data_IF_235114926565
#
_entry.id   IF_235114926565
#
_cell.length_a   1.000
_cell.length_b   1.000
_cell.length_c   1.000
_cell.angle_alpha   90.00
_cell.angle_beta   90.00
_cell.angle_gamma   90.00
#
_symmetry.space_group_name_H-M   'P 1'
#
loop_
_entity.id
_entity.type
_entity.pdbx_description
1 polymer ?
#
# COMPACT_ATOMS: atom_id res chain seq x y z
N UNK A 1 -36.52 21.51 31.57
CA UNK A 1 -35.53 23.10 31.17
C UNK A 1 -34.61 23.16 31.17
N UNK A 2 -33.74 22.13 30.44
CA UNK A 2 -32.99 22.40 29.48
C UNK A 2 -31.99 23.29 29.75
N UNK A 3 -30.37 22.80 29.60
CA UNK A 3 -30.05 21.94 28.24
C UNK A 3 -29.18 21.10 28.92
N UNK A 4 -29.12 20.05 27.16
CA UNK A 4 -28.44 18.74 27.04
C UNK A 4 -26.96 19.05 26.74
N UNK A 5 -25.89 18.79 27.28
CA UNK A 5 -24.31 18.73 26.45
C UNK A 5 -24.11 17.31 25.96
N UNK A 6 -24.88 16.70 25.47
CA UNK A 6 -24.17 15.96 24.11
C UNK A 6 -22.69 16.90 22.99
N UNK A 7 -21.49 16.66 23.88
CA UNK A 7 -20.20 16.60 22.62
C UNK A 7 -19.12 16.22 23.06
N UNK A 8 -18.20 15.62 22.06
CA UNK A 8 -17.23 14.99 22.41
C UNK A 8 -17.12 13.26 21.53
N UNK A 9 -17.54 13.31 21.17
CA UNK A 9 -17.64 11.69 20.48
C UNK A 9 -16.50 11.96 19.69
N UNK A 10 -15.06 11.42 20.37
CA UNK A 10 -13.77 11.46 19.56
C UNK A 10 -14.24 9.98 19.15
N UNK A 11 -14.74 9.66 18.03
CA UNK A 11 -14.59 8.86 16.63
C UNK A 11 -13.17 9.04 16.23
N UNK A 12 -12.22 8.20 17.09
CA UNK A 12 -11.17 8.10 16.49
C UNK A 12 -10.87 6.84 15.36
N UNK A 13 -12.13 7.10 14.96
CA UNK A 13 -12.52 6.12 13.69
C UNK A 13 -11.74 7.19 12.35
N UNK A 14 -10.76 6.63 12.28
CA UNK A 14 -9.90 7.82 11.32
C UNK A 14 -9.48 6.91 10.18
N UNK A 15 -10.68 7.13 9.20
CA UNK A 15 -10.87 6.54 7.58
C UNK A 15 -9.93 4.95 7.31
N UNK A 16 -9.61 4.33 7.63
CA UNK A 16 -8.02 3.80 7.38
C UNK A 16 -8.24 2.38 6.76
N UNK A 17 -9.21 1.96 6.31
CA UNK A 17 -10.06 0.87 6.27
C UNK A 17 -9.71 -0.18 4.84
N UNK A 18 -8.95 0.90 3.34
CA UNK A 18 -8.18 0.26 2.58
C UNK A 18 -7.33 1.26 1.74
N UNK A 19 -8.14 2.39 1.64
CA UNK A 19 -6.81 3.73 0.84
C UNK A 19 -5.55 3.56 1.14
N UNK A 20 -5.37 3.54 2.64
CA UNK A 20 -4.02 3.50 3.56
C UNK A 20 -3.38 2.43 3.02
N UNK A 21 -3.68 1.00 3.19
CA UNK A 21 -3.06 -0.25 2.82
C UNK A 21 -2.82 0.06 1.33
N UNK A 22 -3.29 0.78 0.16
CA UNK A 22 -2.88 0.69 -1.23
C UNK A 22 -2.11 1.84 -1.38
N UNK A 23 -1.98 3.24 -0.43
CA UNK A 23 -0.59 3.67 -0.40
C UNK A 23 0.53 3.15 -0.05
N UNK A 24 0.30 1.92 1.24
CA UNK A 24 1.69 1.33 2.07
C UNK A 24 2.38 0.47 0.81
N UNK A 25 1.26 -0.48 0.24
CA UNK A 25 0.85 -1.33 -1.00
C UNK A 25 2.41 -0.80 -2.22
N UNK A 26 1.86 0.63 -2.52
CA UNK A 26 2.61 1.21 -3.72
C UNK A 26 4.07 1.78 -3.17
N UNK A 27 3.75 2.09 -2.23
CA UNK A 27 5.46 2.48 -1.37
C UNK A 27 6.22 1.57 -1.16
N UNK A 28 5.46 0.52 -0.86
CA UNK A 28 6.39 -0.30 -1.00
C UNK A 28 6.98 -1.07 -2.11
N UNK A 29 6.36 -1.35 -3.33
CA UNK A 29 6.54 -1.63 -4.42
C UNK A 29 7.82 -0.88 -5.28
N UNK A 30 7.43 0.83 -4.82
CA UNK A 30 8.46 1.52 -5.24
C UNK A 30 10.27 1.25 -4.74
N UNK A 31 10.14 0.77 -3.36
CA UNK A 31 10.78 0.68 -2.81
C UNK A 31 11.55 -0.48 -3.19
N UNK A 32 10.87 -1.69 -3.47
CA UNK A 32 11.36 -3.31 -4.21
C UNK A 32 11.89 -2.97 -5.64
N UNK A 33 11.19 -1.96 -6.36
CA UNK A 33 12.10 -1.18 -7.97
C UNK A 33 12.88 -1.32 -7.60
N UNK A 34 13.81 0.14 -6.51
CA UNK A 34 14.81 0.43 -6.59
C UNK A 34 15.75 -0.46 -6.11
N UNK A 35 15.38 -1.24 -5.30
CA UNK A 35 15.90 -2.57 -4.82
C UNK A 35 16.49 -3.67 -5.64
N UNK A 36 15.68 -3.60 -6.57
CA UNK A 36 16.04 -4.56 -7.66
C UNK A 36 16.96 -3.85 -8.98
N UNK A 37 16.96 -2.58 -8.66
CA UNK A 37 17.82 -1.99 -9.57
C UNK A 37 19.46 -1.74 -9.43
N UNK A 38 19.25 -1.82 -8.08
CA UNK A 38 20.33 -1.89 -6.96
C UNK A 38 20.71 -3.20 -6.97
N UNK A 39 20.49 -4.26 -6.75
CA UNK A 39 21.06 -5.48 -7.45
C UNK A 39 21.58 -5.96 -8.77
N UNK A 40 20.43 -5.41 -9.64
CA UNK A 40 21.34 -4.98 -10.93
C UNK A 40 22.53 -4.59 -10.97
N UNK A 41 22.63 -3.10 -10.33
CA UNK A 41 24.08 -2.50 -10.23
C UNK A 41 25.33 -3.44 -9.61
N UNK A 42 25.05 -4.24 -8.88
CA UNK A 42 25.67 -5.40 -7.88
C UNK A 42 26.15 -6.20 -9.37
N UNK A 43 25.68 -6.94 -9.75
CA UNK A 43 25.66 -7.58 -10.86
C UNK A 43 25.11 -9.00 -10.13
N UNK A 44 23.94 -8.80 -9.88
CA UNK A 44 23.46 -9.64 -9.67
C UNK A 44 21.85 -9.67 -9.93
N UNK A 45 21.73 -9.96 -11.35
CA UNK A 45 20.60 -10.20 -12.05
C UNK A 45 19.45 -11.10 -11.67
N UNK A 46 19.84 -12.22 -10.76
CA UNK A 46 18.76 -13.48 -10.61
C UNK A 46 18.34 -12.77 -9.83
N UNK A 47 18.77 -12.05 -8.74
CA UNK A 47 18.49 -11.30 -7.35
C UNK A 47 17.33 -10.35 -7.44
N UNK A 48 17.66 -9.52 -8.81
CA UNK A 48 17.25 -8.57 -9.17
C UNK A 48 16.11 -8.44 -9.84
N UNK A 49 16.17 -9.32 -10.39
CA UNK A 49 15.01 -10.28 -11.32
C UNK A 49 13.51 -10.73 -10.66
N UNK A 50 14.14 -11.51 -9.70
CA UNK A 50 12.94 -12.01 -8.17
C UNK A 50 12.07 -10.55 -7.89
N UNK A 51 13.46 -9.96 -7.11
CA UNK A 51 12.86 -8.84 -6.22
C UNK A 51 12.07 -8.12 -7.45
N UNK A 52 12.30 -7.60 -8.43
CA UNK A 52 11.46 -7.30 -9.73
C UNK A 52 9.99 -8.05 -10.09
N UNK A 53 9.72 -9.38 -9.78
CA UNK A 53 8.86 -10.06 -10.14
C UNK A 53 7.89 -9.84 -8.44
N UNK A 54 8.43 -9.87 -7.49
CA UNK A 54 7.51 -9.87 -6.58
C UNK A 54 7.23 -8.24 -6.75
N UNK A 55 7.56 -7.12 -6.91
CA UNK A 55 7.22 -6.09 -6.87
C UNK A 55 6.15 -6.00 -7.78
N UNK A 56 6.17 -6.28 -8.83
CA UNK A 56 4.61 -6.86 -10.22
C UNK A 56 4.00 -7.43 -9.53
N UNK A 57 3.83 -8.56 -8.79
CA UNK A 57 2.87 -9.44 -8.21
C UNK A 57 2.05 -8.63 -7.16
N UNK A 58 2.94 -7.80 -6.46
CA UNK A 58 2.17 -7.45 -5.36
C UNK A 58 1.51 -5.64 -6.13
N UNK A 59 1.77 -5.09 -7.54
CA UNK A 59 1.38 -4.33 -8.03
C UNK A 59 0.08 -4.72 -8.69
N UNK A 60 -0.07 -6.21 -9.44
CA UNK A 60 -0.86 -6.85 -9.54
C UNK A 60 -1.85 -6.93 -8.40
N UNK A 61 -2.07 -7.59 -7.53
CA UNK A 61 -2.83 -7.90 -6.32
C UNK A 61 -3.38 -6.47 -5.72
N UNK A 62 -2.48 -5.47 -6.20
CA UNK A 62 -3.33 -4.06 -5.56
C UNK A 62 -4.52 -3.56 -6.64
N UNK A 63 -3.88 -3.68 -8.37
CA UNK A 63 -4.69 -3.24 -9.18
C UNK A 63 -5.95 -4.13 -9.46
N UNK A 64 -6.13 -5.78 -8.65
CA UNK A 64 -7.35 -6.46 -8.67
C UNK A 64 -7.88 -5.83 -7.12
N UNK A 65 -7.18 -5.61 -6.22
CA UNK A 65 -8.03 -5.11 -5.14
C UNK A 65 -8.56 -3.97 -5.40
N UNK A 66 -8.13 -2.97 -5.95
CA UNK A 66 -8.49 -1.73 -6.70
C UNK A 66 -9.76 -1.65 -7.24
N UNK A 67 -9.81 -2.56 -8.79
CA UNK A 67 -10.91 -3.02 -9.58
C UNK A 67 -11.96 -3.67 -8.82
N UNK A 68 -12.30 -4.57 -7.76
CA UNK A 68 -13.03 -5.18 -6.47
C UNK A 68 -13.24 -4.61 -5.90
N UNK A 69 -13.30 -3.13 -5.15
CA UNK A 69 -13.30 -2.27 -4.51
C UNK A 69 -14.35 -1.84 -4.73
N UNK A 70 -14.51 -1.26 -6.20
CA UNK A 70 -15.10 0.02 -7.01
C UNK A 70 -16.43 -0.60 -6.89
N UNK A 71 -17.03 -1.02 -6.57
CA UNK A 71 -18.78 -1.48 -6.31
C UNK A 71 -19.57 -1.34 -5.70
#
# INVERSE_FOLDING_TARGET
>A
MSEDASDGSNDDETGGGLGGVLLMIGFLDVLLFGVALYAFSLGAPIVGAGILALALLLTGIDLLLYRRGSF
#
